data_IF_888021940293
#
_entry.id   IF_888021940293
#
_cell.length_a   1.000
_cell.length_b   1.000
_cell.length_c   1.000
_cell.angle_alpha   90.00
_cell.angle_beta   90.00
_cell.angle_gamma   90.00
#
_symmetry.space_group_name_H-M   'P 1'
#
loop_
_entity.id
_entity.type
_entity.pdbx_description
1 polymer ?
#
# COMPACT_ATOMS: atom_id res chain seq x y z
N UNK A 1 7.45 6.67 3.08
CA UNK A 1 7.05 7.50 1.92
C UNK A 1 6.90 6.29 0.69
N UNK A 2 7.22 5.91 -0.04
CA UNK A 2 7.22 5.26 -0.98
C UNK A 2 5.43 4.85 -0.78
N UNK A 3 5.24 3.64 -0.48
CA UNK A 3 3.66 3.22 0.15
C UNK A 3 2.77 4.00 -0.02
N UNK A 4 2.78 5.62 0.76
CA UNK A 4 2.11 6.15 0.47
C UNK A 4 1.79 7.14 -0.67
N UNK A 5 2.70 7.02 -1.54
CA UNK A 5 3.12 8.15 -2.80
C UNK A 5 2.88 6.96 -3.54
N UNK A 6 2.72 5.84 -3.47
CA UNK A 6 2.12 4.78 -4.55
C UNK A 6 0.27 4.30 -4.27
N UNK A 7 -0.06 4.25 -3.20
CA UNK A 7 -1.14 4.43 -2.39
C UNK A 7 -2.33 5.16 -3.44
N UNK A 8 -1.06 7.07 -2.71
CA UNK A 8 -2.41 8.35 -3.52
C UNK A 8 -2.27 8.23 -5.23
N UNK A 9 -1.21 7.50 -5.80
CA UNK A 9 -0.97 7.15 -6.57
C UNK A 9 -2.05 6.21 -7.76
N UNK A 10 -2.52 4.92 -6.94
CA UNK A 10 -3.08 3.81 -7.65
C UNK A 10 -4.39 3.79 -7.08
N UNK A 11 -4.73 4.05 -5.89
CA UNK A 11 -5.50 3.59 -5.08
C UNK A 11 -6.35 4.88 -3.65
N UNK A 12 -6.55 6.44 -4.03
CA UNK A 12 -6.07 7.63 -3.83
C UNK A 12 -8.07 7.46 -2.63
N UNK A 13 -9.19 6.58 -3.42
CA UNK A 13 -10.16 6.86 -3.10
C UNK A 13 -10.02 5.91 -1.30
N UNK A 14 -9.24 4.47 -1.56
CA UNK A 14 -9.11 3.77 0.08
C UNK A 14 -8.10 4.87 1.02
N UNK A 15 -7.82 5.95 0.88
CA UNK A 15 -7.40 6.90 1.62
C UNK A 15 -8.71 8.12 2.59
N UNK A 16 -8.49 7.67 3.96
CA UNK A 16 -9.52 8.24 4.97
C UNK A 16 -8.82 9.91 5.31
N UNK A 17 -7.36 9.75 5.37
CA UNK A 17 -6.52 10.95 5.68
C UNK A 17 -5.32 10.63 5.63
N UNK A 18 -4.18 11.49 5.39
CA UNK A 18 -3.16 11.59 5.68
C UNK A 18 -2.59 12.34 7.05
N UNK A 19 -1.71 11.66 8.02
CA UNK A 19 -1.32 12.04 8.97
C UNK A 19 0.53 12.53 8.63
N UNK A 20 0.68 14.02 8.88
CA UNK A 20 2.04 14.28 8.51
C UNK A 20 2.58 14.90 9.78
N UNK A 21 3.88 14.52 10.00
CA UNK A 21 4.98 15.52 11.09
C UNK A 21 4.35 17.17 10.92
N UNK A 22 3.97 17.83 12.08
CA UNK A 22 4.25 19.32 11.89
C UNK A 22 5.54 20.09 12.01
N UNK A 23 5.93 20.66 11.64
CA UNK A 23 7.47 21.02 11.25
C UNK A 23 7.95 20.60 10.31
N UNK A 24 7.83 19.85 9.55
CA UNK A 24 8.67 19.04 8.76
C UNK A 24 8.50 19.81 7.17
N UNK A 25 9.35 20.20 6.73
CA UNK A 25 9.96 21.12 5.00
C UNK A 25 10.92 20.24 4.48
N UNK A 26 10.60 19.32 3.67
CA UNK A 26 11.19 18.79 3.02
C UNK A 26 10.93 18.54 1.61
N UNK A 27 11.80 17.96 0.04
CA UNK A 27 11.25 17.97 -0.73
C UNK A 27 10.41 17.15 -1.27
N UNK A 28 10.88 15.83 -0.36
CA UNK A 28 10.04 14.77 -0.68
C UNK A 28 8.86 15.00 0.04
N UNK A 29 8.83 15.40 0.76
CA UNK A 29 7.18 15.55 1.73
C UNK A 29 6.37 16.06 0.86
N UNK A 30 7.07 17.48 0.51
CA UNK A 30 6.29 18.72 -0.63
C UNK A 30 5.21 17.40 -1.44
N UNK A 31 6.34 16.88 -2.17
CA UNK A 31 5.56 16.06 -3.41
C UNK A 31 4.42 15.20 -2.87
N UNK A 32 4.62 14.41 -1.37
CA UNK A 32 3.37 13.86 -1.26
C UNK A 32 2.60 14.52 -0.85
N UNK A 33 2.46 15.71 -0.26
CA UNK A 33 1.28 16.88 -0.07
C UNK A 33 0.59 17.33 -0.94
N UNK A 34 1.15 17.49 -2.11
CA UNK A 34 1.31 17.89 -3.39
C UNK A 34 0.46 17.13 -4.22
N UNK A 35 0.82 15.79 -4.13
CA UNK A 35 -0.12 14.58 -5.00
C UNK A 35 -1.30 14.56 -4.17
N UNK A 36 -1.15 14.53 -2.63
CA UNK A 36 -2.71 14.47 -2.22
C UNK A 36 -3.62 15.48 -2.26
N UNK A 37 -3.03 16.95 -2.65
CA UNK A 37 -3.85 17.62 -2.78
C UNK A 37 -4.04 17.77 -3.97
N UNK A 38 -3.61 17.07 -4.84
CA UNK A 38 -4.10 16.83 -6.55
C UNK A 38 -5.50 15.88 -6.51
N UNK A 39 -5.22 14.44 -5.55
CA UNK A 39 -6.47 13.33 -5.45
C UNK A 39 -7.37 13.76 -4.26
N UNK A 40 -7.25 15.17 -3.84
CA UNK A 40 -8.66 15.66 -2.47
C UNK A 40 -8.36 14.69 -1.29
N UNK A 41 -7.15 13.92 -1.48
CA UNK A 41 -7.41 13.43 0.01
C UNK A 41 -7.15 14.38 1.19
N UNK A 42 -7.36 14.49 2.44
CA UNK A 42 -7.38 15.30 3.77
C UNK A 42 -6.12 15.04 4.40
N UNK A 43 -5.39 15.96 4.59
CA UNK A 43 -4.10 16.46 5.01
C UNK A 43 -3.86 16.66 6.34
N UNK A 44 -3.41 16.03 7.22
CA UNK A 44 -3.65 16.04 9.22
C UNK A 44 -2.17 16.75 9.60
N UNK A 45 -2.03 17.62 9.67
CA UNK A 45 -0.57 17.54 10.57
C UNK A 45 -0.71 17.51 11.79
N UNK A 46 0.57 16.51 12.40
CA UNK A 46 0.33 15.61 13.31
C UNK A 46 1.56 15.90 14.81
N UNK A 47 1.67 15.80 15.62
CA UNK A 47 2.99 16.07 16.33
C UNK A 47 3.59 14.40 15.84
N UNK A 48 4.92 14.81 15.83
CA UNK A 48 6.21 13.08 15.80
C UNK A 48 5.38 11.74 16.59
N UNK A 49 5.28 12.79 18.02
CA UNK A 49 4.83 11.34 18.87
C UNK A 49 3.29 10.45 18.78
N UNK A 50 2.97 11.54 17.81
CA UNK A 50 1.25 10.59 17.44
C UNK A 50 1.65 9.85 16.56
N UNK A 51 2.61 10.03 15.26
CA UNK A 51 2.51 9.26 14.42
C UNK A 51 3.76 7.76 14.65
N UNK A 52 4.69 8.14 15.83
CA UNK A 52 5.27 7.02 16.67
C UNK A 52 4.21 6.10 17.33
N UNK A 53 3.07 6.27 18.23
CA UNK A 53 2.04 5.97 18.53
C UNK A 53 1.42 4.65 17.03
N UNK A 54 1.12 5.44 16.16
CA UNK A 54 0.75 4.60 15.09
C UNK A 54 1.09 3.68 14.60
N UNK A 55 2.74 3.77 14.79
CA UNK A 55 3.55 2.78 13.65
C UNK A 55 4.93 2.75 14.84
N UNK A 56 5.10 1.14 14.53
CA UNK A 56 5.96 0.18 15.81
C UNK A 56 7.20 0.54 14.41
N UNK A 57 7.52 0.91 13.53
CA UNK A 57 8.47 1.07 12.57
C UNK A 57 9.04 2.93 11.82
N UNK A 58 9.55 2.59 11.12
CA UNK A 58 10.09 4.02 10.24
C UNK A 58 8.86 4.52 9.96
N UNK A 59 7.90 5.69 10.10
CA UNK A 59 6.98 6.22 9.29
C UNK A 59 7.64 7.40 8.39
N UNK A 60 8.32 8.16 8.33
CA UNK A 60 8.89 8.82 8.00
C UNK A 60 8.30 9.90 7.83
N UNK A 61 8.00 10.69 8.82
CA UNK A 61 6.60 11.53 8.84
C UNK A 61 5.61 11.59 8.22
N UNK A 62 5.20 10.47 7.50
CA UNK A 62 3.66 10.32 7.18
C UNK A 62 3.03 8.94 7.41
N UNK A 63 1.75 9.04 7.38
CA UNK A 63 1.35 7.99 7.63
C UNK A 63 -0.15 8.19 6.82
N UNK A 64 -0.86 7.11 5.94
CA UNK A 64 -2.00 7.01 5.59
C UNK A 64 -2.69 6.52 6.22
N UNK A 65 -4.22 6.81 6.70
CA UNK A 65 -5.10 6.33 7.41
C UNK A 65 -6.04 5.86 6.41
N UNK A 66 -6.41 4.10 5.91
CA UNK A 66 -7.01 3.69 5.03
C UNK A 66 -8.37 3.32 5.78
N UNK A 67 -9.54 3.81 4.80
CA UNK A 67 -10.62 3.23 4.61
C UNK A 67 -10.73 1.50 5.38
N UNK A 68 -11.11 0.97 5.56
CA UNK A 68 -11.77 -0.50 5.84
C UNK A 68 -11.96 -1.12 4.77
N UNK A 69 -11.14 -1.92 4.25
CA UNK A 69 -11.27 -2.42 2.90
C UNK A 69 -11.48 -4.00 3.06
N UNK A 70 -12.15 -4.42 1.78
CA UNK A 70 -13.00 -6.03 2.30
C UNK A 70 -11.07 -7.24 1.88
N UNK A 71 -10.60 -7.62 2.40
CA UNK A 71 -9.54 -8.53 2.36
C UNK A 71 -9.68 -9.25 1.43
N UNK A 72 -9.23 -9.53 0.13
CA UNK A 72 -9.87 -10.09 -1.27
C UNK A 72 -9.67 -11.92 -0.56
N UNK A 73 -10.46 -12.88 -0.94
CA UNK A 73 -10.62 -14.36 -0.50
C UNK A 73 -10.46 -14.81 -1.90
N UNK A 74 -10.45 -16.50 -1.27
CA UNK A 74 -10.58 -17.69 -2.43
C UNK A 74 -11.46 -17.53 -3.79
N UNK A 75 -12.95 -16.37 -3.52
CA UNK A 75 -13.82 -16.51 -3.86
C UNK A 75 -13.70 -15.39 -5.32
N UNK A 76 -12.73 -14.37 -5.03
CA UNK A 76 -12.36 -13.59 -5.64
C UNK A 76 -11.55 -13.52 -6.81
N UNK A 77 -10.80 -15.33 -6.50
CA UNK A 77 -9.99 -15.63 -7.75
C UNK A 77 -10.58 -15.86 -9.06
N UNK A 78 -11.64 -16.43 -9.11
CA UNK A 78 -12.03 -17.15 -10.24
C UNK A 78 -12.40 -15.11 -11.09
N UNK A 79 -13.45 -14.46 -10.82
CA UNK A 79 -13.60 -13.46 -11.26
C UNK A 79 -12.78 -12.57 -11.60
N UNK A 80 -11.53 -12.31 -11.04
CA UNK A 80 -10.08 -11.85 -11.82
C UNK A 80 -9.86 -12.36 -12.39
N UNK A 81 -9.64 -14.15 -12.48
CA UNK A 81 -8.99 -14.41 -13.83
C UNK A 81 -9.84 -14.52 -14.94
N UNK A 82 -11.22 -14.84 -14.81
CA UNK A 82 -12.20 -14.47 -16.08
C UNK A 82 -12.27 -13.06 -16.55
N UNK A 83 -11.52 -11.87 -15.91
CA UNK A 83 -11.52 -10.87 -16.34
C UNK A 83 -10.43 -10.30 -17.36
N UNK A 84 -9.59 -10.88 -17.39
CA UNK A 84 -8.37 -11.25 -18.35
C UNK A 84 -8.30 -11.10 -19.51
N UNK A 85 -7.80 -10.32 -20.33
CA UNK A 85 -7.76 -10.47 -21.91
C UNK A 85 -6.55 -11.41 -22.31
N UNK A 86 -6.00 -11.65 -21.60
CA UNK A 86 -4.33 -12.53 -21.52
C UNK A 86 -4.73 -13.90 -20.74
N UNK A 87 -3.60 -14.54 -20.90
CA UNK A 87 -3.21 -16.04 -20.44
C UNK A 87 -2.94 -15.64 -18.94
N UNK A 88 -3.46 -16.25 -18.10
CA UNK A 88 -3.04 -15.90 -16.71
C UNK A 88 -1.58 -16.24 -15.97
N UNK A 89 -1.18 -15.18 -15.72
CA UNK A 89 0.55 -15.58 -15.32
C UNK A 89 0.29 -15.14 -13.59
N UNK A 90 0.12 -16.38 -12.57
CA UNK A 90 0.03 -16.76 -11.10
C UNK A 90 1.70 -16.76 -10.64
N UNK A 91 1.82 -16.69 -9.41
CA UNK A 91 2.39 -17.26 -8.88
C UNK A 91 2.52 -17.69 -7.60
N UNK A 92 2.29 -19.40 -6.94
CA UNK A 92 2.50 -19.48 -5.64
C UNK A 92 3.33 -19.83 -4.82
N UNK A 93 3.50 -19.04 -3.58
CA UNK A 93 4.36 -19.19 -3.08
C UNK A 93 3.80 -19.90 -1.45
N UNK A 94 4.38 -21.25 -1.37
CA UNK A 94 4.57 -22.54 -0.58
C UNK A 94 5.24 -22.44 0.60
N UNK A 95 5.05 -22.96 1.66
CA UNK A 95 6.00 -22.44 3.00
C UNK A 95 7.01 -21.09 2.76
N UNK A 96 6.45 -20.21 2.17
CA UNK A 96 6.91 -18.85 2.70
C UNK A 96 6.22 -17.80 3.85
N UNK A 97 7.26 -18.70 5.06
CA UNK A 97 6.48 -17.25 6.82
C UNK A 97 6.76 -16.20 7.00
N UNK A 98 7.98 -15.78 6.70
CA UNK A 98 8.91 -14.39 6.59
C UNK A 98 8.33 -13.38 5.62
N UNK A 99 7.79 -12.69 6.64
CA UNK A 99 7.24 -10.89 6.15
C UNK A 99 8.17 -10.71 4.65
N UNK A 100 10.23 -10.69 4.81
CA UNK A 100 10.73 -10.07 3.96
C UNK A 100 10.48 -10.71 3.48
N UNK A 101 10.85 -12.11 3.43
CA UNK A 101 10.91 -13.00 1.56
C UNK A 101 9.29 -12.74 1.02
N UNK A 102 8.21 -12.83 1.87
CA UNK A 102 7.21 -12.43 1.26
C UNK A 102 6.91 -11.41 0.46
N UNK A 103 7.70 -10.20 0.84
CA UNK A 103 7.41 -8.74 0.63
C UNK A 103 8.43 -8.63 -0.26
N UNK A 104 9.59 -9.37 -0.66
CA UNK A 104 10.53 -9.42 -2.04
C UNK A 104 10.00 -10.25 -2.85
N UNK A 105 9.05 -11.49 -3.00
CA UNK A 105 8.31 -12.32 -3.73
C UNK A 105 7.21 -11.44 -4.14
N UNK A 106 6.26 -10.24 -3.89
CA UNK A 106 5.36 -9.74 -4.27
C UNK A 106 6.13 -8.43 -5.23
N UNK A 107 7.27 -8.01 -4.55
CA UNK A 107 7.70 -7.48 -5.65
C UNK A 107 8.84 -7.79 -6.86
N UNK A 108 9.25 -8.69 -6.96
CA UNK A 108 9.29 -9.57 -8.34
C UNK A 108 8.20 -9.77 -8.91
N UNK A 109 7.26 -10.55 -8.14
CA UNK A 109 5.88 -10.56 -9.07
C UNK A 109 5.34 -9.69 -9.43
N UNK A 110 5.27 -8.06 -9.30
CA UNK A 110 4.54 -7.21 -9.63
C UNK A 110 5.77 -6.37 -10.68
N UNK A 111 7.12 -6.69 -10.80
CA UNK A 111 7.75 -6.22 -11.23
C UNK A 111 7.79 -7.39 -12.96
N UNK A 112 7.44 -8.87 -12.63
CA UNK A 112 7.45 -9.51 -13.83
C UNK A 112 5.53 -9.98 -14.78
N UNK A 113 4.71 -9.24 -14.21
CA UNK A 113 3.68 -8.91 -14.56
C UNK A 113 2.30 -9.89 -14.06
N UNK A 114 2.78 -10.47 -12.84
CA UNK A 114 2.30 -11.29 -11.74
C UNK A 114 0.71 -10.83 -11.40
N UNK A 115 -0.73 -11.65 -12.09
CA UNK A 115 -1.92 -10.86 -11.84
C UNK A 115 -2.25 -11.54 -10.37
N UNK A 116 -2.24 -12.61 -9.84
CA UNK A 116 -2.62 -12.48 -8.83
C UNK A 116 -1.38 -14.14 -7.70
N UNK A 117 -0.75 -13.56 -6.39
CA UNK A 117 -0.15 -14.13 -5.18
C UNK A 117 -0.71 -15.44 -5.01
N UNK A 118 -0.61 -16.62 -4.55
CA UNK A 118 -2.00 -17.27 -3.78
C UNK A 118 -0.55 -18.17 -2.68
N UNK A 119 -0.94 -17.78 -1.19
CA UNK A 119 -0.70 -18.40 -0.58
C UNK A 119 -1.64 -19.04 0.12
N UNK A 120 -1.35 -20.22 1.14
CA UNK A 120 -1.67 -20.97 2.18
C UNK A 120 -2.18 -20.06 3.15
N UNK A 121 -3.06 -20.32 3.78
CA UNK A 121 -3.36 -19.93 5.03
C UNK A 121 -3.12 -20.20 6.61
N UNK A 122 -2.29 -20.99 6.22
CA UNK A 122 -1.55 -21.87 7.55
C UNK A 122 -0.53 -20.81 7.99
#
# INVERSE_FOLDING_TARGET
MHAVEALLSKRPGQISELQVQSGREDKRLQRVLDLAHQRSVPVTAVARAELDRLVKGRHQGVVAVLKADRQANENDLWPLLDGLDEAPFLLILDGVTDPHNLGACLRSANGAGVHAVIVPKD
#
